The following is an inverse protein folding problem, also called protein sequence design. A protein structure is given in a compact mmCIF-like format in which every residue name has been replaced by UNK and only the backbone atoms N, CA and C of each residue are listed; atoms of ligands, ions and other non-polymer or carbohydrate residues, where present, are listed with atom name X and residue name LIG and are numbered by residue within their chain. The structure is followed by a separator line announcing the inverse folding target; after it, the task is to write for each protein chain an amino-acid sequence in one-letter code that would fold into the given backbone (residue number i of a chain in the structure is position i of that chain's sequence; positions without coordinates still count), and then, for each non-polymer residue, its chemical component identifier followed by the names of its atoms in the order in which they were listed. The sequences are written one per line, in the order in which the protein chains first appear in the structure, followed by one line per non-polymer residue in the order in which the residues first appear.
data_IF_172860805422
#
_entry.id   IF_172860805422
#
_cell.length_a   1.000
_cell.length_b   1.000
_cell.length_c   1.000
_cell.angle_alpha   90.00
_cell.angle_beta   90.00
_cell.angle_gamma   90.00
#
_symmetry.space_group_name_H-M   'P 1'
#
loop_
_entity.id
_entity.type
_entity.pdbx_description
1 polymer ?
#
# COMPACT_ATOMS: atom_id res chain seq x y z
N UNK A 1 -28.15 -10.15 -21.63
CA UNK A 1 -26.50 -10.14 -21.16
C UNK A 1 -26.66 -10.42 -19.58
N UNK A 2 -26.04 -11.09 -18.78
CA UNK A 2 -26.10 -11.05 -17.52
C UNK A 2 -24.13 -11.08 -16.86
N UNK A 3 -24.48 -9.69 -15.94
CA UNK A 3 -23.42 -9.03 -15.44
C UNK A 3 -23.43 -9.48 -14.18
N UNK A 4 -22.12 -9.46 -13.09
CA UNK A 4 -22.16 -9.75 -12.11
C UNK A 4 -20.91 -8.76 -11.45
N UNK A 5 -20.89 -7.78 -10.56
CA UNK A 5 -19.83 -6.77 -10.40
C UNK A 5 -19.47 -7.09 -8.70
N UNK A 6 -18.45 -7.02 -8.96
CA UNK A 6 -17.60 -7.25 -7.25
C UNK A 6 -17.19 -5.90 -6.65
N UNK A 7 -17.00 -5.72 -5.54
CA UNK A 7 -16.56 -5.00 -5.06
C UNK A 7 -16.38 -4.96 -3.50
N UNK A 8 -15.55 -3.73 -2.68
CA UNK A 8 -15.39 -4.24 -1.55
C UNK A 8 -16.14 -2.71 -1.25
N UNK A 9 -17.16 -3.00 0.23
CA UNK A 9 -17.75 -1.67 0.95
C UNK A 9 -17.18 -0.57 0.80
N UNK A 10 -17.51 0.60 0.40
CA UNK A 10 -16.87 1.74 -0.06
C UNK A 10 -16.21 2.35 -1.21
N UNK A 11 -16.12 1.66 -2.68
CA UNK A 11 -15.75 1.75 -3.58
C UNK A 11 -16.95 2.22 -4.56
N UNK A 12 -17.93 2.16 -4.12
CA UNK A 12 -18.73 2.90 -4.81
C UNK A 12 -18.95 2.19 -5.92
N UNK A 13 -19.53 1.13 -5.81
CA UNK A 13 -20.18 -0.35 -6.65
C UNK A 13 -22.13 0.61 -7.17
N UNK A 14 -22.76 1.46 -6.14
CA UNK A 14 -23.62 1.57 -6.56
C UNK A 14 -23.69 3.11 -7.45
N UNK A 15 -22.88 3.42 -7.29
CA UNK A 15 -22.80 4.66 -8.29
C UNK A 15 -22.37 4.22 -9.84
N UNK A 16 -21.59 2.88 -9.69
CA UNK A 16 -21.04 2.63 -11.16
C UNK A 16 -22.07 1.68 -11.68
N UNK A 17 -23.16 1.20 -10.80
CA UNK A 17 -24.10 0.29 -11.50
C UNK A 17 -25.56 0.94 -11.63
N UNK A 18 -25.15 2.09 -11.08
CA UNK A 18 -26.34 3.04 -11.41
C UNK A 18 -26.28 3.94 -12.56
N UNK A 19 -24.64 4.36 -13.26
CA UNK A 19 -24.30 5.38 -14.43
C UNK A 19 -24.48 3.48 -15.69
N UNK A 20 -24.16 2.72 -15.10
CA UNK A 20 -24.05 1.54 -16.56
C UNK A 20 -25.56 1.47 -16.53
N UNK A 21 -26.45 1.10 -15.83
CA UNK A 21 -28.01 0.75 -15.96
C UNK A 21 -28.46 2.27 -16.58
N UNK A 22 -28.59 3.31 -16.53
CA UNK A 22 -28.25 4.72 -17.40
C UNK A 22 -28.59 4.81 -18.08
N UNK A 23 -27.17 4.13 -18.80
CA UNK A 23 -26.50 4.23 -20.36
C UNK A 23 -27.22 3.24 -20.83
N UNK A 24 -27.51 1.84 -20.53
CA UNK A 24 -28.62 0.73 -21.03
C UNK A 24 -29.53 1.26 -21.34
N UNK A 25 -30.66 2.28 -20.44
CA UNK A 25 -31.99 2.56 -20.57
C UNK A 25 -31.78 3.95 -21.88
N UNK A 26 -30.72 4.66 -21.88
CA UNK A 26 -30.40 5.21 -22.90
C UNK A 26 -30.21 4.75 -24.39
N UNK A 27 -30.32 3.59 -24.81
CA UNK A 27 -30.15 2.93 -25.90
C UNK A 27 -31.14 1.82 -26.09
N UNK A 28 -32.26 2.04 -24.77
CA UNK A 28 -33.73 1.35 -25.61
C UNK A 28 -33.63 -0.12 -24.43
N UNK A 29 -32.37 -0.53 -23.93
CA UNK A 29 -32.18 -1.64 -22.79
C UNK A 29 -33.15 -1.79 -21.52
N UNK A 30 -33.59 -2.68 -20.73
CA UNK A 30 -34.38 -2.34 -19.73
C UNK A 30 -33.25 -3.28 -18.93
N UNK A 31 -31.96 -2.45 -18.17
CA UNK A 31 -31.57 -3.34 -16.87
C UNK A 31 -32.59 -3.59 -15.63
N UNK A 32 -32.29 -4.44 -14.94
CA UNK A 32 -32.79 -5.14 -13.55
C UNK A 32 -31.62 -5.69 -12.98
N UNK A 33 -31.34 -5.12 -11.62
CA UNK A 33 -30.60 -5.25 -10.34
C UNK A 33 -30.70 -5.64 -9.65
N UNK A 34 -30.16 -6.67 -8.89
CA UNK A 34 -29.77 -7.25 -7.74
C UNK A 34 -28.96 -6.81 -7.19
N UNK A 35 -28.91 -5.65 -6.33
CA UNK A 35 -27.76 -5.37 -4.56
C UNK A 35 -27.38 -6.17 -3.78
N UNK A 36 -26.57 -7.00 -3.66
CA UNK A 36 -26.29 -8.14 -2.35
C UNK A 36 -25.19 -7.27 -1.86
N UNK A 37 -25.83 -6.42 -1.08
CA UNK A 37 -24.89 -5.64 -0.06
C UNK A 37 -24.41 -6.41 1.19
N UNK A 38 -22.92 -6.37 1.35
CA UNK A 38 -22.10 -7.02 2.36
C UNK A 38 -22.80 -6.95 4.00
N UNK A 39 -22.55 -7.65 4.95
CA UNK A 39 -23.21 -7.15 6.60
C UNK A 39 -22.46 -6.11 6.76
N UNK A 40 -21.20 -5.75 6.35
CA UNK A 40 -20.27 -4.99 6.80
C UNK A 40 -20.23 -3.54 6.15
N UNK A 41 -20.73 -2.33 6.68
CA UNK A 41 -20.52 -1.14 6.08
C UNK A 41 -19.63 -0.61 5.70
N UNK A 42 -18.05 -1.23 5.63
CA UNK A 42 -16.75 -1.21 5.21
C UNK A 42 -15.99 -2.26 5.08
N UNK A 43 -15.27 -2.89 4.43
CA UNK A 43 -14.48 -3.62 3.90
C UNK A 43 -15.14 -5.05 4.02
N UNK A 44 -16.58 -4.65 3.72
CA UNK A 44 -17.29 -6.26 3.36
C UNK A 44 -17.19 -6.56 1.60
N UNK A 45 -17.44 -7.68 0.99
CA UNK A 45 -17.95 -7.93 -0.29
C UNK A 45 -18.94 -7.59 -0.03
N UNK A 46 -18.81 -6.58 -1.67
CA UNK A 46 -20.32 -6.25 -1.99
C UNK A 46 -20.24 -6.61 -3.43
N UNK A 47 -21.48 -7.28 -3.87
CA UNK A 47 -21.76 -7.83 -5.21
C UNK A 47 -23.20 -7.19 -5.60
N UNK A 48 -22.86 -6.60 -6.87
CA UNK A 48 -24.28 -6.38 -7.85
C UNK A 48 -24.85 -7.46 -9.01
N UNK A 49 -25.83 -7.98 -9.67
CA UNK A 49 -26.02 -8.80 -10.11
C UNK A 49 -26.58 -7.89 -11.34
N UNK A 50 -26.36 -7.97 -12.51
CA UNK A 50 -27.44 -7.27 -13.36
C UNK A 50 -27.78 -7.96 -14.77
N UNK A 51 -29.29 -8.43 -14.85
CA UNK A 51 -29.59 -8.93 -16.45
C UNK A 51 -29.93 -7.40 -17.29
N UNK A 52 -29.21 -7.04 -18.48
CA UNK A 52 -30.18 -6.09 -19.14
C UNK A 52 -30.38 -7.33 -20.57
N UNK A 53 -31.75 -6.64 -20.96
CA UNK A 53 -32.45 -6.96 -22.25
C UNK A 53 -33.13 -6.55 -22.73
N UNK A 54 -33.68 -6.16 -23.64
CA UNK A 54 -35.08 -5.45 -24.88
C UNK A 54 -36.23 -6.00 -24.27
N UNK A 55 -36.47 -7.04 -23.43
CA UNK A 55 -37.84 -7.55 -22.86
C UNK A 55 -37.94 -7.40 -21.36
N UNK A 56 -38.72 -7.01 -20.80
CA UNK A 56 -39.10 -6.43 -19.67
C UNK A 56 -39.06 -7.65 -18.66
N UNK A 57 -39.04 -8.82 -19.30
CA UNK A 57 -38.95 -10.35 -18.08
C UNK A 57 -37.97 -10.72 -18.01
N UNK A 58 -37.53 -10.92 -16.26
CA UNK A 58 -36.29 -10.47 -16.12
C UNK A 58 -36.57 -12.44 -15.88
N UNK A 59 -35.66 -12.96 -16.27
CA UNK A 59 -36.21 -14.86 -15.97
C UNK A 59 -35.21 -15.48 -14.73
N UNK A 60 -34.30 -14.92 -14.07
CA UNK A 60 -33.95 -15.14 -12.67
C UNK A 60 -33.42 -13.99 -12.07
N UNK A 61 -33.53 -13.76 -10.93
CA UNK A 61 -33.29 -12.53 -9.97
C UNK A 61 -31.54 -12.72 -9.57
N UNK A 62 -31.06 -14.19 -9.56
CA UNK A 62 -29.51 -14.35 -8.43
C UNK A 62 -28.77 -14.69 -10.07
N UNK A 63 -27.63 -14.21 -10.13
CA UNK A 63 -26.49 -15.02 -10.68
C UNK A 63 -26.19 -16.47 -10.15
N UNK A 64 -26.74 -17.39 -11.60
CA UNK A 64 -25.97 -18.14 -11.34
C UNK A 64 -24.46 -18.86 -12.14
N UNK A 65 -23.80 -20.27 -11.17
CA UNK A 65 -22.82 -20.27 -11.64
C UNK A 65 -22.57 -20.43 -13.05
N UNK A 66 -21.36 -20.01 -13.59
CA UNK A 66 -20.92 -20.69 -14.91
C UNK A 66 -21.93 -19.87 -16.27
N UNK A 67 -22.92 -19.27 -15.78
CA UNK A 67 -24.02 -18.54 -16.57
C UNK A 67 -23.96 -17.15 -16.51
N UNK A 68 -22.66 -16.95 -16.05
CA UNK A 68 -22.59 -15.09 -15.45
C UNK A 68 -22.26 -14.75 -17.30
N UNK A 69 -22.91 -13.89 -17.58
CA UNK A 69 -21.77 -13.26 -19.43
C UNK A 69 -20.84 -12.37 -19.28
N UNK A 70 -20.36 -11.29 -18.43
CA UNK A 70 -19.59 -10.63 -17.85
C UNK A 70 -18.89 -10.46 -16.24
N UNK A 71 -18.40 -11.02 -15.77
CA UNK A 71 -17.61 -10.48 -14.76
C UNK A 71 -17.18 -9.31 -14.88
N UNK A 72 -17.36 -7.76 -13.49
CA UNK A 72 -16.60 -6.84 -13.52
C UNK A 72 -16.23 -6.78 -12.56
N UNK A 73 -14.94 -6.34 -12.44
CA UNK A 73 -14.84 -6.62 -10.57
C UNK A 73 -13.42 -5.08 -9.90
N UNK A 74 -14.00 -3.81 -9.16
CA UNK A 74 -12.74 -3.13 -8.91
C UNK A 74 -12.03 -3.29 -7.83
N UNK A 75 -12.33 -4.82 -7.44
CA UNK A 75 -11.01 -5.23 -6.22
C UNK A 75 -10.67 -6.71 -7.01
N UNK A 76 -9.30 -7.03 -6.43
CA UNK A 76 -8.56 -8.19 -7.12
C UNK A 76 -8.80 -9.47 -6.53
N UNK A 77 -8.72 -9.20 -5.52
CA UNK A 77 -9.41 -10.40 -4.74
C UNK A 77 -10.73 -11.03 -4.73
N UNK A 78 -11.57 -10.10 -4.73
CA UNK A 78 -12.75 -10.32 -5.24
C UNK A 78 -13.17 -10.94 -6.36
N UNK A 79 -12.57 -10.06 -7.67
CA UNK A 79 -12.65 -11.11 -8.71
C UNK A 79 -12.25 -12.44 -8.38
N UNK A 80 -10.57 -12.65 -8.28
CA UNK A 80 -10.48 -14.23 -7.38
C UNK A 80 -10.89 -14.66 -6.68
N UNK A 81 -12.38 -14.32 -5.89
CA UNK A 81 -12.82 -15.02 -5.24
C UNK A 81 -14.45 -15.45 -6.01
N UNK A 82 -14.27 -15.17 -6.59
CA UNK A 82 -15.92 -14.62 -8.32
C UNK A 82 -15.15 -15.88 -9.26
N UNK A 83 -14.61 -15.87 -9.39
CA UNK A 83 -13.75 -17.25 -10.14
C UNK A 83 -13.49 -18.44 -9.33
N UNK A 84 -13.10 -18.26 -8.31
CA UNK A 84 -12.80 -19.78 -7.31
C UNK A 84 -14.12 -20.01 -7.19
N UNK A 85 -15.54 -19.46 -6.61
CA UNK A 85 -16.77 -19.37 -6.67
C UNK A 85 -17.73 -20.34 -7.67
N UNK A 86 -17.18 -20.32 -9.13
CA UNK A 86 -17.52 -20.78 -9.98
C UNK A 86 -18.68 -20.04 -10.78
N UNK A 87 -18.45 -18.54 -10.27
CA UNK A 87 -19.06 -17.50 -10.93
C UNK A 87 -18.77 -17.22 -12.43
N UNK A 88 -17.38 -17.35 -12.46
CA UNK A 88 -16.77 -17.41 -14.07
C UNK A 88 -16.53 -18.52 -14.42
N UNK A 89 -16.90 -18.59 -15.93
CA UNK A 89 -16.51 -19.87 -16.71
C UNK A 89 -15.66 -19.71 -18.38
N UNK A 90 -15.65 -20.93 -18.81
CA UNK A 90 -15.16 -20.24 -20.54
C UNK A 90 -16.07 -19.79 -21.13
N UNK A 91 -17.35 -19.28 -20.25
CA UNK A 91 -17.68 -18.67 -21.85
C UNK A 91 -18.11 -16.98 -21.23
N UNK A 92 -17.58 -17.05 -19.91
CA UNK A 92 -17.42 -15.72 -19.20
C UNK A 92 -16.83 -14.70 -19.92
N UNK A 93 -16.88 -13.57 -19.87
CA UNK A 93 -15.77 -12.24 -20.12
C UNK A 93 -15.64 -11.61 -18.57
N UNK A 94 -14.23 -11.57 -18.36
CA UNK A 94 -13.75 -10.78 -17.49
C UNK A 94 -12.92 -9.21 -17.38
N UNK A 95 -13.34 -8.59 -16.45
CA UNK A 95 -12.62 -7.10 -16.74
C UNK A 95 -12.88 -6.58 -15.13
N UNK A 96 -11.36 -6.51 -15.08
CA UNK A 96 -11.37 -6.59 -13.76
C UNK A 96 -9.81 -5.17 -13.31
N UNK A 97 -9.60 -4.87 -12.34
CA UNK A 97 -8.03 -4.21 -11.81
C UNK A 97 -7.17 -5.00 -10.95
N UNK A 98 -5.81 -4.81 -10.52
CA UNK A 98 -5.44 -4.88 -9.71
C UNK A 98 -5.16 -4.43 -8.67
N UNK A 99 -6.51 -3.48 -8.18
CA UNK A 99 -6.68 -2.92 -7.23
C UNK A 99 -6.98 -3.51 -6.32
N UNK A 100 -5.85 -3.12 -4.60
CA UNK A 100 -6.21 -4.48 -3.14
C UNK A 100 -6.47 -3.58 -2.50
N UNK A 101 -7.64 -3.65 -1.96
CA UNK A 101 -8.12 -3.11 -0.59
C UNK A 101 -7.49 -3.82 0.80
N UNK A 102 -6.55 -3.64 1.14
CA UNK A 102 -5.38 -4.21 1.87
C UNK A 102 -5.46 -4.06 3.58
N UNK A 103 -5.92 -5.08 4.12
CA UNK A 103 -6.35 -5.14 5.37
C UNK A 103 -5.30 -4.57 6.25
N UNK A 104 -5.39 -4.60 7.52
CA UNK A 104 -4.65 -3.62 8.51
C UNK A 104 -3.05 -4.89 8.37
N UNK A 105 -3.69 -6.25 8.45
CA UNK A 105 -2.68 -7.01 8.47
C UNK A 105 -1.37 -7.20 7.45
N UNK A 106 -1.98 -6.84 6.38
CA UNK A 106 -1.55 -7.27 4.70
C UNK A 106 -0.38 -5.87 4.90
N UNK A 107 -0.61 -4.70 5.40
CA UNK A 107 -0.36 -2.86 5.02
C UNK A 107 1.04 -3.37 5.94
N UNK A 108 1.02 -4.26 7.09
CA UNK A 108 2.16 -4.35 8.12
C UNK A 108 3.09 -5.56 7.93
N UNK A 109 2.59 -6.82 6.70
CA UNK A 109 3.46 -7.52 6.03
C UNK A 109 4.75 -7.06 5.17
N UNK A 110 5.79 -7.11 5.75
CA UNK A 110 6.93 -7.39 4.93
C UNK A 110 7.09 -8.00 4.02
N UNK A 111 7.01 -9.11 3.68
CA UNK A 111 6.96 -10.26 3.00
C UNK A 111 6.09 -9.70 1.79
N UNK A 112 6.61 -10.04 0.22
CA UNK A 112 6.07 -10.27 -1.00
C UNK A 112 4.97 -10.56 -0.84
N UNK A 113 4.05 -9.84 -1.35
CA UNK A 113 2.08 -9.64 -1.80
C UNK A 113 2.16 -11.28 -2.49
N UNK A 114 1.90 -12.13 -1.92
CA UNK A 114 0.99 -13.41 -2.64
C UNK A 114 -0.10 -13.00 -3.78
N UNK A 115 -0.45 -12.02 -3.58
CA UNK A 115 -2.18 -11.78 -4.22
C UNK A 115 -1.71 -10.52 -4.83
N UNK A 116 -0.57 -11.58 -6.44
CA UNK A 116 -0.39 -10.38 -7.77
C UNK A 116 -1.06 -11.20 -8.91
N UNK A 117 -1.02 -10.77 -10.00
CA UNK A 117 -1.63 -10.48 -11.00
C UNK A 117 -0.93 -12.10 -11.46
N UNK A 118 0.15 -12.07 -11.89
CA UNK A 118 0.92 -13.28 -12.44
C UNK A 118 0.56 -14.43 -11.54
N UNK A 119 0.16 -14.57 -10.52
CA UNK A 119 -0.17 -15.67 -9.24
C UNK A 119 -1.26 -16.05 -9.40
N UNK A 120 -2.14 -15.54 -9.94
CA UNK A 120 -3.05 -15.92 -10.19
C UNK A 120 -3.98 -15.71 -12.08
N UNK A 121 -3.03 -15.45 -13.04
CA UNK A 121 -3.07 -15.41 -14.49
C UNK A 121 -3.77 -17.10 -14.98
N UNK A 122 -2.89 -17.80 -14.07
CA UNK A 122 -3.77 -18.83 -15.08
C UNK A 122 -4.81 -18.95 -14.93
N UNK A 123 -5.41 -18.87 -13.72
CA UNK A 123 -6.51 -19.11 -13.11
C UNK A 123 -7.62 -18.82 -13.72
N UNK A 124 -7.51 -17.00 -13.89
CA UNK A 124 -8.51 -16.54 -14.87
C UNK A 124 -8.12 -16.54 -16.08
N UNK A 125 -7.14 -17.01 -16.79
CA UNK A 125 -7.32 -17.51 -18.38
C UNK A 125 -7.99 -19.02 -18.36
N UNK A 126 -7.99 -20.01 -17.29
CA UNK A 126 -8.76 -21.05 -17.60
C UNK A 126 -10.31 -20.96 -17.15
N UNK A 127 -10.72 -20.23 -16.74
CA UNK A 127 -12.15 -19.51 -16.31
C UNK A 127 -12.41 -18.40 -16.94
N UNK A 128 -12.07 -18.05 -18.46
CA UNK A 128 -12.66 -16.66 -19.16
C UNK A 128 -12.46 -17.05 -20.07
N UNK A 129 -13.24 -16.63 -21.23
CA UNK A 129 -13.18 -16.62 -22.79
C UNK A 129 -12.42 -15.72 -22.92
N UNK A 130 -12.52 -14.51 -22.79
CA UNK A 130 -11.48 -13.32 -22.69
C UNK A 130 -11.33 -13.04 -21.12
N UNK A 131 -10.41 -11.73 -20.79
CA UNK A 131 -10.28 -10.98 -20.09
C UNK A 131 -8.98 -10.16 -20.29
N UNK A 132 -9.89 -9.07 -19.64
CA UNK A 132 -8.47 -7.74 -19.64
C UNK A 132 -8.56 -7.80 -17.68
N UNK A 133 -7.21 -7.60 -17.17
CA UNK A 133 -7.35 -7.27 -15.79
C UNK A 133 -6.32 -6.14 -16.25
N UNK A 134 -6.23 -4.91 -15.64
CA UNK A 134 -5.39 -3.35 -15.53
C UNK A 134 -4.77 -3.49 -14.91
N UNK A 135 -3.56 -3.30 -14.85
CA UNK A 135 -2.75 -2.98 -13.57
C UNK A 135 -2.42 -1.68 -13.67
N UNK A 136 -3.03 -1.65 -12.46
CA UNK A 136 -3.74 0.18 -11.77
C UNK A 136 -2.24 1.08 -11.78
N UNK A 137 -1.29 -0.18 -10.99
CA UNK A 137 -0.51 0.46 -10.21
C UNK A 137 0.48 0.85 -11.60
N UNK A 138 1.21 0.03 -12.19
CA UNK A 138 1.52 0.09 -13.54
C UNK A 138 1.60 1.47 -14.30
N UNK A 139 -0.01 1.74 -14.43
CA UNK A 139 -0.44 3.00 -15.08
C UNK A 139 -0.16 4.31 -14.30
N UNK A 140 -0.12 4.36 -13.06
CA UNK A 140 0.34 5.75 -12.78
C UNK A 140 -0.79 6.63 -12.27
N UNK A 141 -2.17 5.67 -12.23
CA UNK A 141 -2.90 6.26 -12.00
C UNK A 141 -3.41 6.40 -10.33
N UNK A 142 -3.08 7.39 -9.82
CA UNK A 142 -2.81 7.46 -8.04
C UNK A 142 -4.71 7.09 -7.16
N UNK A 143 -5.71 7.35 -8.43
CA UNK A 143 -6.77 7.08 -7.67
C UNK A 143 -7.91 6.60 -9.04
N UNK A 144 -7.42 5.20 -9.26
CA UNK A 144 -8.26 4.48 -10.23
C UNK A 144 -9.84 4.56 -10.10
N UNK A 145 -10.97 5.31 -10.46
CA UNK A 145 -11.86 5.72 -9.75
C UNK A 145 -13.25 4.87 -11.12
N UNK A 146 -14.49 4.98 -10.66
CA UNK A 146 -15.51 4.31 -11.03
C UNK A 146 -15.42 4.86 -12.33
N UNK A 147 -15.52 5.51 -13.26
CA UNK A 147 -15.15 6.26 -14.30
C UNK A 147 -14.15 5.87 -15.07
N UNK A 148 -13.44 5.62 -14.67
CA UNK A 148 -12.29 5.01 -15.27
C UNK A 148 -12.43 3.43 -15.77
N UNK A 149 -13.27 2.58 -14.72
CA UNK A 149 -13.79 1.37 -14.87
C UNK A 149 -14.78 1.41 -15.91
N UNK A 150 -15.06 2.47 -15.96
CA UNK A 150 -16.61 2.88 -17.44
C UNK A 150 -16.22 2.41 -18.58
N UNK A 151 -15.40 3.58 -18.31
CA UNK A 151 -14.26 4.01 -19.83
C UNK A 151 -13.69 2.32 -20.51
N UNK A 152 -13.32 1.89 -19.44
CA UNK A 152 -12.06 0.47 -19.82
C UNK A 152 -13.28 -0.32 -20.37
N UNK A 153 -14.90 -0.63 -19.64
CA UNK A 153 -15.50 -1.14 -20.43
C UNK A 153 -16.14 -0.98 -21.66
N UNK A 154 -16.03 0.48 -22.20
CA UNK A 154 -16.85 0.82 -23.05
C UNK A 154 -15.35 0.56 -24.39
N UNK A 155 -14.53 0.64 -24.21
CA UNK A 155 -13.41 0.18 -24.55
C UNK A 155 -12.74 -1.05 -24.95
N UNK A 156 -13.50 -2.04 -23.94
CA UNK A 156 -13.36 -3.19 -24.15
C UNK A 156 -13.67 -4.33 -24.95
N UNK A 157 -15.24 -3.49 -25.59
CA UNK A 157 -16.14 -3.90 -26.95
C UNK A 157 -17.36 -4.95 -26.42
N UNK A 158 -17.32 -5.27 -24.82
CA UNK A 158 -17.88 -6.06 -23.83
C UNK A 158 -19.11 -5.95 -23.92
N UNK A 159 -20.01 -4.39 -23.81
CA UNK A 159 -21.15 -4.35 -24.28
C UNK A 159 -21.22 -3.53 -25.35
N UNK A 160 -21.58 -3.83 -26.71
CA UNK A 160 -21.50 -2.98 -27.99
C UNK A 160 -22.49 -2.07 -28.55
N UNK A 161 -24.04 -2.79 -27.58
CA UNK A 161 -25.07 -2.02 -27.92
C UNK A 161 -24.93 -1.05 -26.84
N UNK A 162 -24.14 -0.61 -25.89
CA UNK A 162 -23.91 0.57 -25.26
C UNK A 162 -22.70 2.00 -25.93
N UNK A 163 -23.63 2.63 -26.80
CA UNK A 163 -22.41 3.97 -27.15
C UNK A 163 -21.70 4.86 -26.59
N UNK A 164 -20.65 5.63 -26.78
CA UNK A 164 -20.24 6.11 -26.00
C UNK A 164 -20.57 7.06 -25.13
N UNK A 165 -21.68 7.96 -25.88
CA UNK A 165 -22.06 9.31 -25.91
C UNK A 165 -23.31 8.96 -24.49
N UNK A 166 -23.90 7.57 -24.48
CA UNK A 166 -24.65 7.16 -23.23
C UNK A 166 -23.72 7.00 -22.35
N UNK A 167 -22.71 6.99 -21.85
CA UNK A 167 -22.03 6.97 -20.69
C UNK A 167 -21.69 7.67 -20.25
N UNK A 168 -21.83 8.65 -21.49
CA UNK A 168 -21.36 10.10 -20.78
C UNK A 168 -22.50 10.79 -20.09
N UNK A 169 -23.41 10.48 -21.09
CA UNK A 169 -24.79 11.38 -20.60
C UNK A 169 -25.22 10.40 -19.24
N UNK A 170 -25.29 9.16 -19.01
CA UNK A 170 -25.28 9.19 -17.72
C UNK A 170 -24.12 8.96 -16.47
N UNK A 171 -23.26 9.80 -16.62
CA UNK A 171 -22.79 10.19 -15.53
C UNK A 171 -22.82 12.30 -15.35
N UNK A 172 -23.15 12.52 -16.68
CA UNK A 172 -23.95 14.07 -16.37
C UNK A 172 -25.57 13.78 -15.77
N UNK A 173 -26.18 12.28 -15.95
CA UNK A 173 -27.85 12.43 -14.96
C UNK A 173 -27.37 11.77 -13.83
N UNK A 174 -26.92 11.32 -13.64
CA UNK A 174 -26.19 10.78 -12.25
C UNK A 174 -25.95 12.11 -10.91
N UNK A 175 -25.23 12.67 -11.59
CA UNK A 175 -24.56 14.44 -11.25
C UNK A 175 -23.67 14.37 -10.23
N UNK A 176 -23.16 13.32 -10.15
CA UNK A 176 -21.85 13.04 -9.08
C UNK A 176 -20.32 13.25 -9.53
N UNK A 177 -20.16 14.27 -9.25
CA UNK A 177 -18.37 15.26 -9.82
C UNK A 177 -18.24 15.00 -11.43
N UNK A 178 -19.15 15.30 -12.26
CA UNK A 178 -19.50 15.61 -13.39
C UNK A 178 -18.74 15.71 -14.07
N UNK A 179 -18.02 16.82 -13.92
CA UNK A 179 -16.58 17.08 -14.70
C UNK A 179 -15.25 16.29 -14.73
N UNK A 180 -15.10 15.92 -13.40
CA UNK A 180 -14.06 14.98 -12.80
C UNK A 180 -14.11 13.27 -13.05
N UNK A 181 -15.51 13.06 -13.07
CA UNK A 181 -15.86 11.67 -13.71
C UNK A 181 -15.92 11.49 -15.34
N UNK A 182 -16.36 12.77 -16.17
CA UNK A 182 -16.14 12.32 -17.92
C UNK A 182 -14.63 12.67 -18.27
N UNK A 183 -13.65 13.68 -17.52
CA UNK A 183 -12.34 13.50 -17.82
C UNK A 183 -11.66 11.53 -17.44
N UNK A 184 -12.12 11.32 -15.99
CA UNK A 184 -11.51 10.24 -16.09
C UNK A 184 -11.95 8.77 -16.62
N UNK A 185 -13.58 9.13 -17.51
CA UNK A 185 -13.98 8.19 -18.63
C UNK A 185 -13.38 8.49 -19.71
N UNK A 186 -13.02 9.33 -20.05
CA UNK A 186 -12.17 9.61 -21.50
C UNK A 186 -10.84 8.77 -21.39
N UNK A 187 -9.97 9.06 -19.86
CA UNK A 187 -8.83 8.49 -19.83
C UNK A 187 -8.77 6.84 -19.65
N UNK A 188 -10.27 6.68 -19.16
CA UNK A 188 -10.34 5.00 -19.28
C UNK A 188 -10.42 4.51 -20.52
N UNK A 189 -11.06 5.20 -21.52
CA UNK A 189 -11.22 4.83 -23.00
C UNK A 189 -10.04 4.84 -23.61
N UNK A 190 -9.03 5.15 -23.06
CA UNK A 190 -7.64 5.07 -23.25
C UNK A 190 -7.34 4.19 -23.71
N UNK A 191 -7.36 3.32 -22.34
CA UNK A 191 -6.14 2.85 -21.61
C UNK A 191 -5.89 1.07 -22.64
N UNK A 192 -6.86 0.92 -23.13
CA UNK A 192 -6.81 -0.26 -23.79
C UNK A 192 -5.98 -0.45 -25.27
N UNK A 193 -5.97 1.32 -26.14
CA UNK A 193 -5.36 1.28 -26.96
C UNK A 193 -4.05 1.67 -26.52
N UNK A 194 -3.26 2.03 -25.48
CA UNK A 194 -2.05 2.34 -24.67
C UNK A 194 -1.35 0.72 -24.67
N UNK A 195 -2.22 -0.78 -24.65
CA UNK A 195 -1.50 -1.99 -23.89
C UNK A 195 -0.38 -1.88 -25.23
N UNK A 196 -0.62 -1.79 -26.28
CA UNK A 196 0.05 -2.34 -27.48
C UNK A 196 1.35 -1.89 -28.13
N UNK A 197 0.92 -0.51 -27.62
CA UNK A 197 2.41 0.84 -27.71
C UNK A 197 2.65 1.24 -26.44
N UNK A 198 4.16 0.85 -26.15
CA UNK A 198 4.96 1.18 -25.44
C UNK A 198 5.16 0.95 -24.28
N UNK A 199 6.22 0.76 -23.48
CA UNK A 199 7.87 1.19 -23.44
C UNK A 199 7.47 2.01 -22.30
N UNK A 200 7.38 1.19 -21.09
CA UNK A 200 7.70 1.94 -19.49
C UNK A 200 7.34 3.78 -20.01
N UNK A 201 6.02 4.31 -20.01
CA UNK A 201 5.89 5.56 -19.11
C UNK A 201 5.95 5.22 -17.62
N UNK A 202 7.08 5.22 -17.51
CA UNK A 202 7.65 5.37 -16.06
C UNK A 202 7.96 7.20 -15.82
N UNK A 203 7.44 8.34 -15.69
CA UNK A 203 7.71 9.56 -15.93
C UNK A 203 7.54 9.84 -14.56
N UNK A 204 7.37 9.36 -13.58
CA UNK A 204 7.54 9.13 -11.97
C UNK A 204 9.34 9.14 -11.83
N UNK A 205 9.94 8.15 -12.46
CA UNK A 205 11.54 7.95 -11.51
C UNK A 205 12.50 8.51 -12.77
N UNK A 206 11.79 9.53 -13.80
CA UNK A 206 12.99 10.31 -14.22
C UNK A 206 12.64 11.58 -13.74
N UNK A 207 11.60 12.26 -13.14
CA UNK A 207 11.86 13.31 -12.22
C UNK A 207 12.40 12.78 -10.69
N UNK A 208 11.87 11.65 -10.56
CA UNK A 208 12.54 11.44 -8.95
C UNK A 208 14.36 11.77 -8.82
N UNK A 209 14.61 11.13 -10.26
CA UNK A 209 16.23 11.46 -9.96
C UNK A 209 16.73 12.42 -10.42
N UNK A 210 15.85 13.63 -10.93
CA UNK A 210 16.28 15.22 -11.40
C UNK A 210 16.40 15.48 -10.17
N UNK A 211 15.66 15.38 -8.88
CA UNK A 211 15.35 15.71 -7.90
C UNK A 211 16.40 15.45 -6.86
N UNK A 212 16.86 14.35 -7.09
CA UNK A 212 18.03 13.60 -6.17
C UNK A 212 19.36 14.06 -5.98
N UNK A 213 19.56 15.13 -4.97
CA UNK A 213 21.11 15.98 -4.98
C UNK A 213 22.42 15.47 -5.70
N UNK A 214 23.02 16.09 -6.48
CA UNK A 214 23.91 15.43 -7.29
C UNK A 214 25.21 15.12 -5.99
N UNK A 215 26.32 14.08 -6.68
CA UNK A 215 27.45 13.45 -6.17
C UNK A 215 27.22 12.26 -5.33
N UNK A 216 27.77 11.86 -4.34
CA UNK A 216 27.82 10.75 -3.50
C UNK A 216 26.66 9.72 -3.24
N UNK A 217 25.60 9.86 -3.55
CA UNK A 217 24.04 9.64 -3.50
C UNK A 217 23.98 8.89 -4.87
N UNK A 218 24.12 9.59 -5.93
CA UNK A 218 23.89 9.34 -6.98
C UNK A 218 24.75 8.28 -7.68
N UNK A 219 26.06 8.19 -7.07
CA UNK A 219 27.28 7.59 -7.84
C UNK A 219 27.02 6.05 -6.70
N UNK A 220 26.44 6.32 -5.86
CA UNK A 220 26.77 4.46 -4.88
C UNK A 220 25.27 4.29 -5.50
N UNK A 221 23.89 5.05 -5.82
CA UNK A 221 22.72 3.97 -6.38
C UNK A 221 23.12 3.68 -7.47
N UNK A 222 23.77 3.94 -8.83
CA UNK A 222 24.35 3.80 -9.88
C UNK A 222 25.16 2.34 -9.44
N UNK A 223 26.27 2.55 -9.06
CA UNK A 223 27.47 1.21 -8.48
C UNK A 223 26.79 0.29 -8.03
N UNK A 224 25.43 0.54 -7.16
CA UNK A 224 24.58 -0.51 -6.52
C UNK A 224 23.57 -0.86 -7.98
N UNK A 225 22.98 -0.54 -8.81
CA UNK A 225 22.81 -0.76 -9.94
C UNK A 225 23.11 -1.38 -10.70
N UNK A 226 24.75 -1.50 -10.79
CA UNK A 226 25.41 -2.37 -11.74
C UNK A 226 25.88 -3.11 -11.09
N UNK A 227 25.70 -3.44 -9.69
CA UNK A 227 26.88 -4.60 -9.17
C UNK A 227 25.14 -5.70 -9.09
N UNK A 228 24.01 -5.17 -8.59
CA UNK A 228 22.89 -5.82 -8.26
C UNK A 228 21.43 -6.02 -9.12
N UNK A 229 22.02 -5.28 -10.14
CA UNK A 229 20.56 -5.03 -10.81
C UNK A 229 19.55 -4.09 -10.50
N UNK A 230 19.04 -3.45 -11.75
CA UNK A 230 17.77 -2.31 -11.61
C UNK A 230 16.64 -2.53 -10.80
N UNK A 231 16.61 -3.55 -9.90
CA UNK A 231 15.21 -4.04 -8.91
C UNK A 231 15.90 -3.15 -7.41
N UNK A 232 17.52 -3.72 -7.14
CA UNK A 232 18.16 -3.05 -6.50
C UNK A 232 17.84 -1.20 -6.56
N UNK A 233 18.50 -1.10 -7.43
CA UNK A 233 18.64 0.45 -7.26
C UNK A 233 17.45 0.94 -7.82
N UNK A 234 16.38 1.07 -7.56
CA UNK A 234 15.14 0.76 -7.81
C UNK A 234 14.71 1.36 -6.13
N UNK A 235 14.83 0.13 -5.38
CA UNK A 235 15.05 0.14 -3.94
C UNK A 235 15.72 1.05 -3.19
N UNK A 236 16.89 1.27 -3.49
CA UNK A 236 18.06 2.19 -2.59
C UNK A 236 17.30 4.09 -3.26
N UNK A 237 16.96 3.85 -4.60
CA UNK A 237 16.03 5.21 -5.05
C UNK A 237 15.30 5.95 -4.18
N UNK A 238 14.71 4.86 -3.94
CA UNK A 238 13.09 4.93 -2.99
C UNK A 238 13.48 5.20 -1.70
N UNK A 239 14.27 4.44 -1.51
CA UNK A 239 14.89 4.84 -0.02
C UNK A 239 15.19 5.93 0.86
N UNK A 240 15.73 6.73 -0.75
CA UNK A 240 17.09 7.53 -0.32
C UNK A 240 16.05 9.22 -0.19
N UNK A 241 14.98 9.14 -1.15
CA UNK A 241 14.28 10.08 -1.81
C UNK A 241 13.49 9.83 -0.10
N UNK A 242 12.54 8.99 0.26
CA UNK A 242 11.81 8.81 1.72
C UNK A 242 12.64 9.42 2.66
N UNK A 243 13.90 9.01 2.79
CA UNK A 243 14.90 9.55 4.18
C UNK A 243 15.47 10.93 4.23
N UNK A 244 15.48 11.66 2.81
CA UNK A 244 15.59 12.50 2.15
C UNK A 244 14.31 13.42 3.04
N UNK A 245 13.45 13.13 2.40
CA UNK A 245 11.95 13.46 3.29
C UNK A 245 11.58 13.47 4.81
N UNK A 246 12.07 12.26 5.21
CA UNK A 246 11.82 11.99 6.85
C UNK A 246 13.05 13.06 7.07
N UNK A 247 13.93 12.93 7.18
CA UNK A 247 15.27 14.14 7.47
C UNK A 247 15.80 14.89 7.09
N UNK A 248 16.92 14.37 6.23
CA UNK A 248 17.47 15.52 5.28
C UNK A 248 18.62 14.36 4.76
N UNK A 249 19.35 15.12 3.52
CA UNK A 249 20.13 14.47 2.79
C UNK A 249 21.42 14.22 3.67
N UNK A 250 22.00 14.88 4.48
CA UNK A 250 23.03 13.93 5.58
C UNK A 250 22.35 12.32 6.28
N UNK A 251 21.26 13.09 6.56
CA UNK A 251 20.70 11.13 7.26
C UNK A 251 20.38 10.44 5.42
N UNK A 252 19.96 10.89 4.87
CA UNK A 252 20.01 9.74 3.51
C UNK A 252 21.59 9.31 2.91
N UNK A 253 22.89 10.31 3.84
CA UNK A 253 24.17 10.01 3.12
C UNK A 253 24.64 9.24 4.66
N UNK A 254 23.99 8.94 5.63
CA UNK A 254 24.45 7.73 6.30
C UNK A 254 23.56 6.39 6.55
N UNK A 255 22.36 6.68 5.54
CA UNK A 255 22.27 4.91 5.23
C UNK A 255 22.78 4.32 4.03
N UNK A 256 23.55 5.15 2.78
CA UNK A 256 23.97 4.98 1.90
C UNK A 256 25.60 4.43 2.39
N UNK A 257 26.05 5.27 3.81
CA UNK A 257 27.57 4.56 3.95
C UNK A 257 27.31 3.18 4.94
N UNK A 258 25.93 3.51 5.16
CA UNK A 258 25.55 1.58 6.42
C UNK A 258 25.45 0.47 5.08
N UNK A 259 24.55 1.00 4.22
CA UNK A 259 24.07 0.32 3.03
C UNK A 259 25.75 -0.53 2.18
N UNK A 260 26.57 0.42 2.27
CA UNK A 260 27.77 0.29 1.35
C UNK A 260 28.94 -0.40 2.45
N UNK A 261 29.02 -0.72 3.67
CA UNK A 261 29.35 -1.23 4.82
C UNK A 261 29.08 -2.43 4.84
N UNK A 262 27.99 -3.24 4.22
CA UNK A 262 27.45 -4.33 3.69
C UNK A 262 27.84 -4.54 2.75
N UNK A 263 27.30 -4.07 1.93
CA UNK A 263 28.12 -4.36 0.18
C UNK A 263 29.09 -4.78 -0.52
N UNK A 264 29.99 -4.07 0.77
CA UNK A 264 31.56 -4.05 0.14
C UNK A 264 32.22 -5.54 0.47
N UNK A 265 31.26 -5.83 2.02
CA UNK A 265 31.50 -7.71 2.60
C UNK A 265 30.85 -8.57 1.74
N UNK A 266 30.37 -8.43 0.45
CA UNK A 266 29.86 -9.36 -0.30
C UNK A 266 30.99 -9.79 -1.24
N UNK A 267 31.22 -11.34 -1.57
CA UNK A 267 32.20 -11.43 -3.10
C UNK A 267 31.61 -11.25 -3.98
N UNK A 268 32.55 -11.11 -4.66
CA UNK A 268 32.28 -10.13 -6.44
C UNK A 268 31.38 -11.58 -7.18
N UNK A 269 31.39 -13.07 -6.73
CA UNK A 269 31.48 -14.12 -7.27
C UNK A 269 29.77 -13.89 -7.33
N UNK A 270 29.48 -13.84 -5.79
CA UNK A 270 27.56 -13.80 -4.98
C UNK A 270 26.93 -12.12 -5.54
N UNK A 271 27.71 -11.53 -6.49
CA UNK A 271 26.77 -10.18 -6.56
C UNK A 271 25.63 -10.33 -7.47
N UNK A 272 26.01 -10.90 -8.68
CA UNK A 272 25.07 -11.12 -9.91
C UNK A 272 24.07 -12.51 -9.52
N UNK A 273 24.14 -13.23 -8.68
CA UNK A 273 23.17 -14.45 -8.06
C UNK A 273 22.19 -13.82 -7.48
N UNK A 274 21.07 -15.02 -8.08
CA UNK A 274 19.53 -14.26 -7.54
C UNK A 274 19.40 -13.74 -6.10
N UNK A 275 20.42 -15.38 -5.10
CA UNK A 275 20.37 -15.26 -3.52
C UNK A 275 21.30 -13.77 -3.11
N UNK A 276 22.35 -13.53 -3.74
CA UNK A 276 22.81 -11.86 -3.26
C UNK A 276 22.18 -10.68 -3.93
N UNK A 277 21.24 -10.64 -4.82
CA UNK A 277 20.23 -9.75 -5.65
C UNK A 277 19.44 -9.67 -4.37
N UNK A 278 18.18 -10.96 -3.95
CA UNK A 278 17.44 -10.61 -2.92
C UNK A 278 18.16 -10.45 -1.31
N UNK A 279 19.16 -10.78 -0.97
CA UNK A 279 20.14 -10.03 0.33
C UNK A 279 19.76 -8.58 0.29
N UNK A 280 20.87 -8.17 -0.73
CA UNK A 280 20.40 -6.35 -1.26
C UNK A 280 19.44 -5.49 -0.82
N UNK A 281 18.51 -6.81 -1.59
CA UNK A 281 17.05 -6.06 -1.87
C UNK A 281 16.21 -5.98 -0.37
N UNK A 282 16.44 -6.93 0.45
CA UNK A 282 15.59 -7.30 1.17
C UNK A 282 16.35 -6.30 2.19
N UNK A 283 17.83 -6.03 2.36
CA UNK A 283 18.88 -5.64 3.32
C UNK A 283 18.19 -3.98 3.41
N UNK A 284 18.93 -3.73 2.13
CA UNK A 284 18.24 -2.14 1.40
C UNK A 284 17.09 -1.53 2.07
N UNK A 285 15.76 -2.28 1.66
CA UNK A 285 14.66 -2.22 2.24
C UNK A 285 14.25 -2.14 3.56
N UNK A 286 14.72 -3.03 4.28
CA UNK A 286 14.48 -3.27 5.81
C UNK A 286 15.86 -2.04 6.61
N UNK A 287 16.50 -1.73 6.80
CA UNK A 287 17.68 -0.91 6.92
C UNK A 287 16.81 0.82 6.92
N UNK A 288 16.23 0.84 4.92
CA UNK A 288 15.62 2.45 5.22
C UNK A 288 14.43 2.14 6.02
N UNK A 289 13.48 1.18 6.56
CA UNK A 289 12.31 1.23 7.51
C UNK A 289 13.08 0.99 8.64
N UNK A 290 13.80 0.56 9.44
CA UNK A 290 14.36 1.14 10.34
C UNK A 290 15.12 2.24 10.73
N UNK A 291 15.45 2.73 9.99
CA UNK A 291 15.97 4.65 9.76
C UNK A 291 14.98 5.02 10.02
N UNK A 292 14.14 5.04 9.41
CA UNK A 292 12.56 5.98 9.40
C UNK A 292 11.56 5.56 10.63
N UNK A 293 11.95 5.22 11.92
CA UNK A 293 11.26 4.61 12.90
C UNK A 293 9.75 6.00 12.68
N UNK A 294 8.90 5.50 13.52
CA UNK A 294 7.37 6.85 14.31
C UNK A 294 8.13 7.42 14.75
N UNK A 295 8.55 8.60 15.38
CA UNK A 295 9.07 8.88 16.63
C UNK A 295 8.03 10.32 17.05
N UNK A 296 7.20 10.65 17.99
CA UNK A 296 6.48 11.65 17.75
C UNK A 296 6.35 13.11 17.17
N UNK A 297 7.16 13.69 16.34
CA UNK A 297 7.37 14.43 15.49
C UNK A 297 7.04 13.79 14.03
N UNK A 298 7.45 12.71 13.88
CA UNK A 298 6.96 12.33 12.16
C UNK A 298 5.56 12.18 12.42
N UNK A 299 5.20 11.53 13.57
CA UNK A 299 3.13 11.25 13.79
C UNK A 299 2.95 12.50 13.73
N UNK A 300 3.22 13.62 14.21
CA UNK A 300 2.49 15.16 14.06
C UNK A 300 2.53 15.65 12.79
N UNK A 301 3.84 15.24 11.95
CA UNK A 301 4.04 15.78 10.68
C UNK A 301 3.06 14.80 9.69
N UNK A 302 2.86 13.71 9.91
CA UNK A 302 1.84 13.05 9.10
C UNK A 302 0.85 12.97 9.39
N UNK A 303 0.32 13.85 10.97
CA UNK A 303 -1.15 14.38 10.78
C UNK A 303 -1.32 15.43 10.83
N UNK A 304 -0.58 16.52 10.71
CA UNK A 304 -0.62 17.69 9.70
C UNK A 304 -0.74 17.81 8.28
N UNK A 305 0.15 16.62 7.89
CA UNK A 305 0.25 16.64 6.32
C UNK A 305 -0.85 17.37 5.05
N UNK A 306 -0.89 18.32 4.14
CA UNK A 306 -1.86 18.45 3.46
C UNK A 306 -2.57 16.82 2.43
N UNK A 307 -1.54 15.98 2.36
CA UNK A 307 -1.70 15.24 1.40
C UNK A 307 -2.85 14.39 2.53
N UNK A 308 -2.62 13.77 3.49
CA UNK A 308 -3.61 13.48 4.77
C UNK A 308 -4.64 14.45 4.51
N UNK A 309 -5.09 15.60 4.65
CA UNK A 309 -6.13 16.44 4.43
C UNK A 309 -6.95 16.15 3.04
N UNK A 310 -6.24 15.91 1.74
CA UNK A 310 -6.96 16.06 0.70
C UNK A 310 -7.70 14.39 0.09
N UNK A 311 -6.74 13.30 1.23
CA UNK A 311 -7.19 12.10 1.36
C UNK A 311 -8.43 11.86 2.08
N UNK A 312 -8.58 12.51 3.13
CA UNK A 312 -9.49 12.15 3.66
C UNK A 312 -11.06 13.07 3.74
N UNK A 313 -10.99 13.71 2.92
CA UNK A 313 -11.85 15.00 1.95
C UNK A 313 -12.35 13.86 1.02
N UNK A 314 -11.22 13.21 0.56
CA UNK A 314 -11.25 12.23 -0.76
C UNK A 314 -12.42 10.67 -0.17
N UNK A 315 -11.18 10.02 0.67
CA UNK A 315 -12.77 9.06 1.59
C UNK A 315 -13.71 8.84 1.93
N UNK A 316 -14.21 10.02 2.66
CA UNK A 316 -15.26 10.47 2.99
C UNK A 316 -16.08 10.99 2.59
N UNK A 317 -15.96 11.54 1.19
CA UNK A 317 -16.38 12.12 0.23
C UNK A 317 -16.94 14.05 0.80
N UNK A 318 -16.07 14.61 1.31
CA UNK A 318 -16.35 15.59 2.26
C UNK A 318 -16.33 16.91 1.10
N UNK A 319 -17.53 17.30 0.94
CA UNK A 319 -17.15 18.62 -0.26
C UNK A 319 -16.57 19.94 0.44
N UNK A 320 -16.49 21.11 -0.78
CA UNK A 320 -15.53 22.36 -0.39
C UNK A 320 -16.37 23.24 1.23
N UNK A 321 -18.03 23.01 1.46
CA UNK A 321 -18.93 24.00 1.92
C UNK A 321 -18.99 23.18 3.41
N UNK A 322 -18.30 21.40 3.34
CA UNK A 322 -19.05 20.71 4.28
C UNK A 322 -18.12 21.08 5.64
N UNK A 323 -18.53 21.16 7.26
CA UNK A 323 -17.69 21.47 8.20
C UNK A 323 -17.55 20.23 8.89
N UNK A 324 -16.70 19.54 9.10
CA UNK A 324 -16.02 18.27 9.36
C UNK A 324 -15.33 18.45 10.83
N UNK A 325 -14.83 17.50 11.63
CA UNK A 325 -13.52 17.19 12.59
C UNK A 325 -13.58 16.22 12.38
N UNK A 326 -12.03 16.56 12.71
CA UNK A 326 -10.88 15.14 12.53
C UNK A 326 -10.15 14.95 14.34
N UNK A 327 -10.80 14.06 14.53
CA UNK A 327 -10.57 14.02 15.76
C UNK A 327 -9.37 12.98 15.95
N UNK A 328 -8.17 12.80 16.65
CA UNK A 328 -6.72 11.96 16.70
C UNK A 328 -6.77 11.79 17.79
N UNK A 329 -6.78 10.67 18.47
CA UNK A 329 -6.06 9.83 19.51
C UNK A 329 -5.01 9.28 19.56
N UNK A 330 -4.43 9.94 20.71
CA UNK A 330 -3.29 9.59 20.63
C UNK A 330 -2.70 8.97 21.97
N UNK A 331 -2.20 7.50 22.41
CA UNK A 331 -1.79 7.45 23.43
C UNK A 331 0.06 7.51 23.62
N UNK A 332 0.51 8.48 23.58
CA UNK A 332 1.70 8.19 24.04
C UNK A 332 2.40 8.04 25.65
N UNK A 333 3.13 6.99 25.39
CA UNK A 333 3.99 6.66 27.00
C UNK A 333 4.97 7.69 27.01
N UNK A 334 5.68 7.58 28.70
CA UNK A 334 6.29 8.64 28.82
C UNK A 334 7.88 8.37 28.34
N UNK A 335 7.77 6.76 28.01
CA UNK A 335 9.14 6.92 27.04
C UNK A 335 9.27 7.65 25.48
N UNK A 336 8.36 7.78 25.20
CA UNK A 336 7.91 8.84 24.10
C UNK A 336 8.33 10.43 24.08
N UNK A 337 7.57 10.69 25.18
CA UNK A 337 7.45 12.24 25.60
C UNK A 337 8.82 12.61 26.10
N UNK A 338 9.32 11.84 26.58
CA UNK A 338 10.63 12.44 26.94
C UNK A 338 12.05 11.97 26.23
N UNK A 339 11.20 11.38 25.16
CA UNK A 339 12.24 10.58 24.19
C UNK A 339 12.76 11.50 23.38
N UNK A 340 12.06 12.67 23.02
CA UNK A 340 12.10 14.19 22.37
C UNK A 340 13.32 14.81 22.37
N UNK A 341 13.73 14.46 23.64
CA UNK A 341 14.69 15.62 24.57
C UNK A 341 15.84 15.10 24.45
N UNK A 342 16.94 16.42 24.13
CA UNK A 342 18.14 15.80 23.98
C UNK A 342 18.80 14.76 25.05
N UNK A 343 19.64 13.76 24.28
CA UNK A 343 19.63 12.14 25.27
C UNK A 343 20.45 12.82 26.39
N UNK A 344 21.03 13.29 27.12
CA UNK A 344 21.84 14.12 28.71
C UNK A 344 20.10 14.27 29.52
N UNK A 345 19.47 15.16 28.89
CA UNK A 345 18.04 15.76 29.12
C UNK A 345 16.99 14.64 29.30
N UNK A 346 17.05 13.37 28.79
CA UNK A 346 16.38 12.35 28.46
C UNK A 346 16.60 11.76 29.41
N UNK A 347 18.30 11.26 29.55
CA UNK A 347 18.34 10.34 30.71
C UNK A 347 18.40 10.85 32.23
N UNK A 348 18.29 12.44 32.19
CA UNK A 348 17.87 12.57 33.69
C UNK A 348 15.91 12.84 34.32
N UNK A 349 15.55 12.85 32.57
CA UNK A 349 13.33 12.61 33.20
C UNK A 349 13.14 11.69 33.08
N UNK A 350 13.79 10.55 32.32
CA UNK A 350 13.60 8.94 32.36
C UNK A 350 14.41 8.44 34.11
N UNK A 351 15.55 8.85 34.67
CA UNK A 351 15.57 8.13 36.27
C UNK A 351 14.28 9.21 37.16
N UNK A 352 14.18 10.48 36.72
CA UNK A 352 13.33 10.79 37.50
C UNK A 352 11.70 10.09 37.32
N UNK A 353 11.05 9.70 36.55
CA UNK A 353 10.14 9.12 36.48
C UNK A 353 10.05 7.74 36.28
N UNK A 354 11.21 7.09 36.56
CA UNK A 354 11.53 5.72 36.41
C UNK A 354 10.37 4.76 37.00
N UNK A 355 9.87 4.44 36.16
CA UNK A 355 8.56 3.23 37.06
C UNK A 355 7.11 3.79 36.85
N UNK A 356 6.88 4.94 37.19
CA UNK A 356 5.87 5.62 36.81
C UNK A 356 5.13 4.90 34.69
N UNK A 357 4.87 4.25 34.80
CA UNK A 357 3.86 3.43 33.75
C UNK A 357 2.70 4.44 33.37
N UNK A 358 2.62 5.57 32.87
CA UNK A 358 1.22 6.20 32.25
C UNK A 358 1.40 6.33 31.13
N UNK A 359 0.72 6.12 30.61
CA UNK A 359 -0.12 5.93 29.24
C UNK A 359 -0.88 6.80 29.12
N UNK A 360 -0.83 8.14 28.55
CA UNK A 360 -1.75 9.26 28.75
C UNK A 360 -2.42 9.18 27.37
N UNK A 361 -3.60 9.01 27.11
CA UNK A 361 -4.87 9.31 26.53
C UNK A 361 -5.03 10.87 26.37
N UNK A 362 -4.69 11.14 25.18
CA UNK A 362 -4.60 12.19 24.12
C UNK A 362 -5.41 12.30 23.39
N UNK A 363 -6.62 13.39 22.96
CA UNK A 363 -7.61 13.66 22.28
C UNK A 363 -7.39 14.83 21.50
N UNK A 364 -6.76 15.13 20.27
CA UNK A 364 -6.25 16.28 19.57
C UNK A 364 -7.46 16.38 18.31
N UNK A 365 -8.04 17.41 18.36
CA UNK A 365 -8.72 17.66 17.10
C UNK A 365 -7.87 18.62 15.76
N UNK A 366 -7.24 17.74 14.94
CA UNK A 366 -6.29 17.94 14.20
C UNK A 366 -6.58 19.13 13.47
N UNK A 367 -7.84 19.13 12.99
CA UNK A 367 -8.12 20.22 11.62
C UNK A 367 -8.90 21.54 12.70
N UNK A 368 -8.80 21.57 14.01
CA UNK A 368 -8.89 23.07 14.91
C UNK A 368 -7.85 23.85 14.89
N UNK A 369 -7.62 24.65 15.30
CA UNK A 369 -6.43 26.15 15.42
C UNK A 369 -5.62 25.34 16.27
N UNK A 370 -6.02 25.24 17.27
CA UNK A 370 -5.73 25.23 18.62
C UNK A 370 -4.70 23.34 18.34
N UNK A 371 -5.10 22.21 17.78
CA UNK A 371 -4.60 21.15 17.50
C UNK A 371 -3.51 20.89 16.43
N UNK A 372 -4.24 21.80 15.62
CA UNK A 372 -3.06 21.84 14.75
C UNK A 372 -2.03 22.87 15.08
N UNK A 373 -1.91 23.77 15.68
CA UNK A 373 -0.73 24.10 16.03
C UNK A 373 0.32 23.61 16.60
N UNK A 374 -0.44 23.01 17.93
CA UNK A 374 0.40 21.97 18.60
C UNK A 374 1.40 20.95 17.78
N UNK A 375 0.13 20.34 17.26
CA UNK A 375 0.69 19.40 16.31
C UNK A 375 2.32 19.94 15.11
N UNK A 376 1.70 20.87 14.36
CA UNK A 376 2.63 21.65 13.81
C UNK A 376 4.10 22.32 14.89
N UNK A 377 3.77 22.48 15.86
CA UNK A 377 5.02 23.28 16.56
C UNK A 377 5.94 21.60 16.74
N UNK A 378 5.48 20.88 17.40
CA UNK A 378 5.90 19.57 17.43
C UNK A 378 6.29 18.82 15.59
N UNK A 379 5.94 19.23 14.65
CA UNK A 379 6.78 18.52 13.59
C UNK A 379 8.06 19.43 13.33
N UNK A 380 7.76 21.12 13.61
CA UNK A 380 8.99 21.91 13.36
C UNK A 380 10.46 21.05 14.14
N UNK A 381 10.16 20.30 15.32
CA UNK A 381 11.02 19.49 16.20
C UNK A 381 12.25 18.88 15.59
N UNK A 382 11.95 18.47 14.05
CA UNK A 382 12.48 17.76 13.12
C UNK A 382 13.99 18.12 13.47
N UNK A 383 14.37 19.35 13.38
CA UNK A 383 16.03 19.02 14.07
C UNK A 383 16.94 18.35 14.88
N UNK A 384 15.79 18.61 16.22
CA UNK A 384 15.83 17.85 17.52
C UNK A 384 15.87 15.90 17.61
N UNK A 385 15.28 15.11 16.39
CA UNK A 385 15.01 14.14 16.09
C UNK A 385 17.25 13.32 16.37
N UNK A 386 17.78 14.09 15.43
CA UNK A 386 19.09 13.37 15.81
C UNK A 386 19.82 13.55 17.22
N UNK A 387 19.54 14.47 18.00
CA UNK A 387 19.98 14.72 19.07
C UNK A 387 18.73 13.60 20.33
N UNK A 388 18.28 13.31 19.83
CA UNK A 388 17.00 13.18 20.75
C UNK A 388 17.54 11.79 21.60
N UNK A 389 16.96 11.50 22.74
CA UNK A 389 17.36 10.00 23.62
C UNK A 389 16.92 9.01 22.54
N UNK A 390 15.53 9.44 22.12
CA UNK A 390 14.78 8.46 20.75
C UNK A 390 15.86 7.81 20.01
N UNK A 391 16.39 8.86 18.96
CA UNK A 391 17.66 8.75 18.14
C UNK A 391 18.83 7.97 18.77
N UNK A 392 18.90 8.10 19.75
CA UNK A 392 20.01 7.23 20.42
C UNK A 392 19.70 5.55 20.77
N UNK A 393 18.61 5.57 21.17
CA UNK A 393 18.08 4.01 21.32
C UNK A 393 17.88 3.71 20.12
N UNK A 394 17.25 3.65 19.15
CA UNK A 394 17.11 3.25 17.89
C UNK A 394 18.35 3.24 16.93
N UNK A 395 19.29 4.13 16.84
CA UNK A 395 20.63 3.92 16.93
C UNK A 395 21.10 2.85 17.18
N UNK A 396 21.10 2.90 17.75
CA UNK A 396 21.89 1.86 18.83
C UNK A 396 21.32 0.31 18.37
N UNK A 397 20.22 0.15 18.58
CA UNK A 397 19.77 -1.29 17.75
C UNK A 397 19.65 -1.22 16.23
N UNK A 398 19.87 -0.38 15.39
CA UNK A 398 19.84 -0.46 14.18
C UNK A 398 21.49 -0.90 13.80
N UNK A 399 22.70 -0.25 14.66
CA UNK A 399 23.90 -0.76 14.09
C UNK A 399 23.95 -2.06 15.19
N UNK A 400 23.06 -2.29 15.98
CA UNK A 400 22.91 -3.78 16.34
C UNK A 400 22.35 -4.90 15.20
N UNK A 401 21.53 -4.31 14.35
CA UNK A 401 21.16 -5.63 13.22
C UNK A 401 22.33 -4.64 12.26
N UNK A 402 22.65 -4.38 11.98
CA UNK A 402 23.94 -3.99 10.97
C UNK A 402 24.99 -5.06 11.32
N UNK A 403 25.03 -5.15 12.38
CA UNK A 403 26.25 -6.40 12.53
C UNK A 403 25.60 -7.50 12.85
N UNK A 404 24.40 -7.85 13.42
CA UNK A 404 23.78 -9.27 13.21
C UNK A 404 23.85 -9.77 11.71
N UNK A 405 23.57 -8.74 10.77
CA UNK A 405 23.71 -8.82 9.19
C UNK A 405 24.84 -9.26 8.68
N UNK A 406 26.05 -8.13 8.94
CA UNK A 406 27.50 -8.55 8.79
C UNK A 406 27.53 -9.96 9.34
N UNK A 407 27.91 -10.29 10.72
CA UNK A 407 27.90 -12.04 11.31
C UNK A 407 27.26 -13.17 10.44
N UNK A 408 26.03 -12.20 9.92
CA UNK A 408 25.08 -13.79 9.00
C UNK A 408 25.46 -13.99 7.73
N UNK A 409 25.92 -12.95 7.27
CA UNK A 409 27.42 -13.05 5.94
C UNK A 409 28.16 -14.28 6.08
N UNK A 410 29.21 -14.04 6.99
CA UNK A 410 30.49 -14.91 7.49
C UNK A 410 29.93 -16.09 6.97
N UNK A 411 28.58 -16.76 7.60
CA UNK A 411 27.92 -18.07 7.90
C UNK A 411 27.39 -18.33 6.20
N UNK A 412 26.96 -17.36 5.61
CA UNK A 412 26.95 -17.54 4.32
C UNK A 412 25.75 -16.74 3.40
N UNK A 413 25.20 -16.91 2.63
CA UNK A 413 24.27 -15.34 2.01
C UNK A 413 22.84 -15.83 2.28
N UNK A 414 22.30 -17.35 2.61
CA UNK A 414 20.82 -17.88 2.99
C UNK A 414 20.88 -17.35 3.99
N UNK A 415 21.57 -17.45 5.33
CA UNK A 415 21.61 -16.58 6.64
C UNK A 415 21.40 -15.47 6.39
N UNK A 416 22.26 -14.81 5.68
CA UNK A 416 22.20 -13.41 5.46
C UNK A 416 20.72 -12.76 5.34
N UNK A 417 20.29 -13.24 4.25
CA UNK A 417 18.74 -13.16 4.08
C UNK A 417 17.87 -13.32 4.77
N UNK A 418 17.82 -14.20 5.79
CA UNK A 418 16.60 -13.94 7.08
C UNK A 418 17.14 -13.51 7.82
N UNK A 419 18.48 -13.28 7.87
CA UNK A 419 19.13 -11.97 9.04
C UNK A 419 18.51 -10.75 8.61
N UNK A 420 18.87 -10.30 7.37
CA UNK A 420 18.26 -9.16 6.60
C UNK A 420 16.84 -9.14 7.33
N UNK A 421 16.00 -10.25 6.43
CA UNK A 421 14.68 -9.87 6.72
C UNK A 421 14.06 -10.03 8.78
N UNK A 422 14.75 -10.54 9.66
CA UNK A 422 14.67 -10.51 10.95
C UNK A 422 14.82 -8.87 11.05
N UNK A 423 15.35 -7.80 10.83
CA UNK A 423 15.25 -6.29 11.07
C UNK A 423 13.71 -5.97 10.83
N UNK A 424 12.47 -6.77 10.06
CA UNK A 424 11.13 -6.80 10.12
C UNK A 424 10.84 -6.63 11.09
N UNK A 425 11.13 -7.81 12.34
CA UNK A 425 10.66 -8.17 13.49
C UNK A 425 10.39 -6.63 14.18
N UNK A 426 11.03 -5.84 14.26
CA UNK A 426 10.87 -4.50 15.14
C UNK A 426 9.44 -3.57 14.53
N UNK A 427 8.55 -3.63 15.18
CA UNK A 427 7.14 -2.53 14.90
C UNK A 427 6.63 -2.36 16.06
N UNK A 428 5.75 -1.59 15.85
CA UNK A 428 4.60 -0.96 16.84
C UNK A 428 5.18 -0.15 17.61
N UNK A 429 4.54 -0.11 18.34
CA UNK A 429 4.36 1.45 19.55
C UNK A 429 4.58 0.95 20.87
N UNK A 430 4.63 1.38 21.72
CA UNK A 430 4.59 1.26 23.40
C UNK A 430 4.70 -0.28 24.03
N UNK A 431 3.96 -1.11 24.52
CA UNK A 431 4.40 -2.33 24.88
C UNK A 431 4.40 -3.24 23.70
N UNK A 432 4.15 -3.17 22.76
CA UNK A 432 4.19 -4.26 21.42
C UNK A 432 5.47 -4.03 20.89
N UNK A 433 6.15 -2.34 20.70
CA UNK A 433 7.31 -2.36 20.32
C UNK A 433 8.64 -3.27 21.23
N UNK A 434 8.20 -2.83 22.55
CA UNK A 434 8.72 -3.61 23.40
C UNK A 434 9.26 -4.68 23.57
N UNK A 435 7.84 -5.56 23.29
CA UNK A 435 8.02 -7.15 22.82
C UNK A 435 8.66 -7.35 21.82
N UNK A 436 8.56 -6.74 20.80
CA UNK A 436 8.92 -7.25 19.53
C UNK A 436 10.38 -6.75 19.12
N UNK A 437 11.24 -6.07 20.03
CA UNK A 437 12.32 -5.58 20.23
C UNK A 437 13.12 -6.81 20.94
N UNK A 438 12.56 -7.07 22.02
CA UNK A 438 12.83 -8.70 22.60
C UNK A 438 12.47 -10.15 21.73
N UNK A 439 11.26 -9.73 21.26
CA UNK A 439 11.69 -10.87 19.76
C UNK A 439 12.87 -10.58 18.75
N UNK A 440 13.19 -9.83 19.07
CA UNK A 440 14.42 -9.49 17.89
C UNK A 440 15.84 -10.06 18.45
N UNK A 441 15.61 -9.42 20.03
CA UNK A 441 16.89 -10.03 20.46
C UNK A 441 17.02 -11.44 20.15
N UNK A 442 15.82 -12.33 20.64
CA UNK A 442 15.90 -13.68 20.88
C UNK A 442 16.27 -14.20 19.30
N UNK A 443 16.06 -13.65 18.35
CA UNK A 443 16.02 -13.92 16.47
C UNK A 443 17.35 -13.85 16.53
N UNK A 444 17.75 -12.61 17.03
CA UNK A 444 19.34 -12.65 16.66
C UNK A 444 20.49 -13.37 17.45
N UNK A 445 19.74 -14.44 18.06
CA UNK A 445 21.02 -15.21 18.41
C UNK A 445 20.88 -16.12 18.15
N UNK A 446 20.08 -16.42 17.03
CA UNK A 446 19.92 -17.55 16.20
C UNK A 446 20.82 -17.78 14.58
N UNK A 447 21.53 -18.73 14.65
CA UNK A 447 22.73 -19.18 13.58
C UNK A 447 22.34 -19.76 12.68
N UNK A 448 21.33 -20.91 13.22
CA UNK A 448 20.71 -21.83 12.34
C UNK A 448 19.54 -21.77 11.21
N UNK A 449 20.08 -21.22 10.33
CA UNK A 449 18.88 -20.79 9.22
C UNK A 449 17.70 -21.70 9.37
N UNK A 450 17.24 -22.66 9.42
CA UNK A 450 15.88 -23.40 9.76
C UNK A 450 15.31 -22.97 11.01
N UNK A 451 15.96 -22.84 11.80
CA UNK A 451 15.66 -22.43 13.14
C UNK A 451 14.96 -20.55 13.06
N UNK A 452 16.22 -19.94 12.33
CA UNK A 452 15.31 -18.42 11.81
C UNK A 452 14.61 -18.26 11.28
N UNK A 453 14.29 -19.69 9.86
CA UNK A 453 13.15 -19.57 8.76
C UNK A 453 11.87 -20.09 9.78
N UNK A 454 11.88 -20.75 10.67
CA UNK A 454 10.71 -21.25 11.41
C UNK A 454 9.93 -20.13 12.57
N UNK A 455 11.42 -19.25 12.84
CA UNK A 455 10.84 -18.17 13.95
C UNK A 455 9.98 -17.33 13.18
N UNK A 456 10.93 -16.89 11.78
CA UNK A 456 10.09 -16.01 11.28
C UNK A 456 8.80 -16.08 10.64
N UNK A 457 8.56 -17.70 10.28
CA UNK A 457 7.05 -17.87 10.17
C UNK A 457 5.93 -17.68 10.58
N UNK A 458 6.58 -18.75 12.31
CA UNK A 458 5.68 -18.29 13.78
C UNK A 458 5.03 -16.89 13.62
N UNK A 459 6.31 -15.91 13.84
CA UNK A 459 6.23 -14.48 14.25
C UNK A 459 5.37 -14.07 12.92
N UNK A 460 5.57 -14.11 12.43
CA UNK A 460 4.39 -13.16 10.93
C UNK A 460 3.27 -14.29 10.71
N UNK A 461 3.11 -15.29 11.28
CA UNK A 461 1.81 -15.86 11.27
C UNK A 461 0.78 -15.48 12.37
N UNK A 462 1.78 -15.81 13.74
CA UNK A 462 0.94 -15.35 15.16
C UNK A 462 0.68 -13.91 15.36
N UNK A 463 1.14 -12.83 14.17
CA UNK A 463 1.00 -11.72 14.48
C UNK A 463 -0.43 -11.51 13.21
N UNK A 464 -1.02 -12.80 12.97
CA UNK A 464 -2.44 -12.62 12.59
C UNK A 464 -3.62 -12.47 13.35
N UNK A 465 -3.17 -13.04 14.53
CA UNK A 465 -4.55 -13.88 15.38
C UNK A 465 -4.04 -11.98 16.74
N UNK A 466 -3.49 -11.56 16.97
CA UNK A 466 -2.94 -10.81 18.03
C UNK A 466 -4.17 -9.88 17.98
N UNK A 467 -4.31 -9.02 16.88
CA UNK A 467 -5.20 -7.82 17.31
C UNK A 467 -6.76 -8.04 16.61
N UNK A 468 -7.33 -9.37 16.86
CA UNK A 468 -8.52 -9.90 17.48
C UNK A 468 -9.54 -9.69 18.62
N UNK A 469 -8.21 -9.24 19.73
CA UNK A 469 -9.22 -9.05 20.81
C UNK A 469 -8.10 -7.68 21.72
N UNK A 470 -8.56 -6.92 20.97
CA UNK A 470 -7.95 -4.90 21.70
C UNK A 470 -9.31 -4.35 20.93
#
# INVERSE_FOLDING_TARGET
MKLLIASVGGLGIGVFVEWLSVAAILEGMNPSVLNLPGVSQRAGRTLSYMEISKDETTFSPFPEKGRVDLIISQEFLELIRLIKEGYAGKNSRVLGTTYRYYTTHEKLSLRKDPYTYENFKKLIEENSKEHIVVDIYEMGISDFSNAHLLGLLYSSGYLPFIKRESYEEAIRRVGIEVERNLKDFALGCELLGRSGERKCLINENEEVLSELPEGRIRESIRKAGSLFGRDVETVIKRAVTQLIRYQDVGYAELYINRLNSILDCIPDADRETDIGKEFVREFAKTLAVRMMYEDIIRVAELKVSRERFKRIKRLYRIGEDDVYWIKDFFRPDLYEIYGILPGSLGKVFERMFSGFGLSIKVEVFTNHVSGFLILKAISKLKFLRRLSLRYERENSLIEAYIEHVRRALSYGLDIAVLAARGGAIVRGYGDVRRDTIESWKRFSKLTNPQAMSSFLNEFFAESRFLTQTS
#
